data_IF_123611513561
#
_entry.id   IF_123611513561
#
_cell.length_a   1.000
_cell.length_b   1.000
_cell.length_c   1.000
_cell.angle_alpha   90.00
_cell.angle_beta   90.00
_cell.angle_gamma   90.00
#
_symmetry.space_group_name_H-M   'P 1'
#
loop_
_entity.id
_entity.type
_entity.pdbx_description
1 polymer ?
#
# COMPACT_ATOMS: atom_id res chain seq x y z
N UNK A 1 37.33 10.49 7.62
CA UNK A 1 36.34 8.80 7.61
C UNK A 1 35.21 9.31 7.27
N UNK A 2 34.95 8.75 6.45
CA UNK A 2 33.31 8.30 5.61
C UNK A 2 32.07 8.55 5.90
N UNK A 3 31.32 8.95 6.31
CA UNK A 3 29.81 8.82 6.90
C UNK A 3 29.57 6.89 7.03
N UNK A 4 29.96 6.35 6.44
CA UNK A 4 29.49 5.15 6.33
C UNK A 4 30.36 4.25 6.94
N UNK A 5 31.51 4.19 7.47
CA UNK A 5 32.90 4.06 7.98
C UNK A 5 32.21 4.47 9.65
N UNK A 6 32.08 5.68 9.77
CA UNK A 6 31.87 6.15 11.50
C UNK A 6 30.42 5.62 12.08
N UNK A 7 29.40 5.33 11.14
CA UNK A 7 28.00 4.50 11.30
C UNK A 7 27.91 3.29 12.06
N UNK A 8 29.13 2.67 11.15
CA UNK A 8 29.72 0.93 11.45
C UNK A 8 30.31 1.25 12.52
N UNK A 9 31.23 1.53 12.68
CA UNK A 9 32.27 2.14 14.00
C UNK A 9 30.90 2.62 15.34
N UNK A 10 29.83 2.86 14.91
CA UNK A 10 28.59 3.48 16.23
C UNK A 10 29.39 4.95 16.78
N UNK A 11 30.19 5.47 16.13
CA UNK A 11 30.35 6.86 16.07
C UNK A 11 29.63 7.67 15.89
N UNK A 12 28.46 7.73 15.02
CA UNK A 12 27.61 8.17 14.65
C UNK A 12 26.29 7.64 14.95
N UNK A 13 25.16 8.56 14.76
CA UNK A 13 23.74 7.90 14.46
C UNK A 13 23.38 7.63 13.21
N UNK A 14 22.53 6.98 13.11
CA UNK A 14 21.26 7.01 11.96
C UNK A 14 19.86 7.66 12.96
N UNK A 15 18.92 8.65 12.26
CA UNK A 15 17.64 8.94 12.66
C UNK A 15 16.98 8.45 11.35
N UNK A 16 15.60 7.84 12.08
CA UNK A 16 14.46 7.61 11.24
C UNK A 16 13.55 8.22 11.91
N UNK A 17 12.80 9.32 10.96
CA UNK A 17 11.88 9.87 11.32
C UNK A 17 10.25 9.74 10.55
N UNK A 18 9.40 9.09 11.43
CA UNK A 18 8.35 8.45 10.97
C UNK A 18 8.31 6.79 11.24
N UNK A 19 8.21 6.33 12.10
CA UNK A 19 7.98 5.13 12.38
C UNK A 19 6.63 4.01 12.79
N UNK A 20 6.46 4.49 11.24
CA UNK A 20 5.19 3.28 10.54
C UNK A 20 5.44 2.37 9.90
N UNK A 21 4.87 1.59 9.28
CA UNK A 21 5.04 0.16 9.02
C UNK A 21 6.15 0.29 7.73
N UNK A 22 7.06 1.54 7.33
CA UNK A 22 7.87 1.50 6.72
C UNK A 22 8.96 1.76 7.57
N UNK A 23 9.22 2.79 8.41
CA UNK A 23 10.29 3.29 8.90
C UNK A 23 10.41 2.72 10.50
N UNK A 24 9.62 1.83 11.20
CA UNK A 24 10.11 1.05 12.02
C UNK A 24 10.87 -0.23 11.56
N UNK A 25 10.24 -0.56 10.62
CA UNK A 25 11.27 -2.15 10.47
C UNK A 25 12.74 -1.76 10.00
N UNK A 26 12.85 -0.69 9.11
CA UNK A 26 14.29 -0.55 8.46
C UNK A 26 14.72 0.30 9.94
N UNK A 27 14.18 1.06 11.10
CA UNK A 27 15.11 1.82 11.86
C UNK A 27 15.53 0.45 12.80
N UNK A 28 14.31 -0.71 13.24
CA UNK A 28 15.40 -1.94 13.69
C UNK A 28 16.11 -2.59 12.88
N UNK A 29 16.52 -2.92 11.69
CA UNK A 29 17.50 -3.45 10.87
C UNK A 29 18.40 -2.55 11.29
N UNK A 30 18.44 -1.14 10.69
CA UNK A 30 19.78 -0.56 10.96
C UNK A 30 20.24 -0.54 13.04
N UNK A 31 19.13 -0.78 13.52
CA UNK A 31 19.23 -0.81 14.90
C UNK A 31 20.36 -2.43 15.45
N UNK A 32 20.45 -3.32 14.24
CA UNK A 32 21.01 -4.51 14.59
C UNK A 32 22.58 -4.58 14.31
N UNK A 33 22.91 -2.97 14.14
CA UNK A 33 24.32 -2.96 13.33
C UNK A 33 24.51 -1.75 13.95
N UNK A 34 23.89 -0.51 14.13
CA UNK A 34 24.24 0.21 13.73
C UNK A 34 23.37 1.28 15.09
N UNK A 35 23.75 2.74 15.81
CA UNK A 35 23.12 3.20 16.75
C UNK A 35 22.15 4.36 16.49
N UNK A 36 20.70 4.19 16.73
CA UNK A 36 19.55 4.27 15.91
C UNK A 36 18.80 5.16 16.89
N UNK A 37 18.36 6.16 16.08
CA UNK A 37 17.50 7.49 16.93
C UNK A 37 16.02 6.94 15.86
N UNK A 38 15.24 6.59 16.60
CA UNK A 38 13.47 6.30 16.34
C UNK A 38 12.45 7.33 16.42
N UNK A 39 12.39 8.54 15.60
CA UNK A 39 11.71 9.09 15.60
C UNK A 39 10.01 9.56 15.57
N UNK A 40 8.96 9.77 16.39
CA UNK A 40 7.68 9.57 16.09
C UNK A 40 6.90 10.56 16.26
N UNK A 41 6.21 11.35 15.66
CA UNK A 41 5.32 12.35 16.50
C UNK A 41 4.19 12.33 17.70
N UNK A 42 4.17 11.03 17.55
CA UNK A 42 3.25 10.61 17.84
C UNK A 42 3.31 10.03 19.48
N UNK A 43 3.41 10.64 20.89
CA UNK A 43 3.96 10.18 22.05
C UNK A 43 3.51 9.06 22.18
N UNK A 44 1.97 8.82 21.77
CA UNK A 44 1.76 7.05 22.61
C UNK A 44 2.34 6.60 21.58
N UNK A 45 2.38 5.90 20.53
CA UNK A 45 3.37 5.38 19.61
C UNK A 45 5.00 5.00 19.65
N UNK A 46 5.48 6.11 20.67
CA UNK A 46 6.35 5.90 20.95
C UNK A 46 7.04 5.37 22.28
N UNK A 47 5.30 5.21 22.99
CA UNK A 47 5.12 4.52 24.55
C UNK A 47 5.33 2.93 23.87
N UNK A 48 4.42 3.11 23.15
CA UNK A 48 4.57 1.29 22.33
C UNK A 48 5.84 0.78 21.89
N UNK A 49 6.18 1.41 21.44
CA UNK A 49 7.63 0.85 21.09
C UNK A 49 8.79 0.62 22.29
N UNK A 50 9.02 1.51 22.71
CA UNK A 50 9.73 1.37 24.58
C UNK A 50 9.30 0.21 24.84
N UNK A 51 7.70 -0.16 25.03
CA UNK A 51 7.50 -1.67 25.39
C UNK A 51 7.70 -2.68 24.17
N UNK A 52 8.50 -2.83 23.29
CA UNK A 52 8.49 -3.20 22.14
C UNK A 52 6.75 -4.34 21.49
N UNK A 53 6.18 -2.92 21.42
CA UNK A 53 4.81 -3.30 20.89
C UNK A 53 4.70 -2.32 19.26
N UNK A 54 4.52 -3.30 18.29
CA UNK A 54 4.36 -2.28 17.02
C UNK A 54 3.25 -1.64 16.99
N UNK A 55 2.73 -1.02 16.77
CA UNK A 55 1.48 -0.15 16.64
C UNK A 55 1.02 -0.38 15.28
N UNK A 56 1.54 -0.86 14.46
CA UNK A 56 1.26 -1.38 12.97
C UNK A 56 0.84 -2.93 12.84
N UNK A 57 0.83 -3.29 14.26
CA UNK A 57 0.58 -5.22 14.13
C UNK A 57 1.57 -5.62 13.26
N UNK A 58 2.68 -5.37 12.34
CA UNK A 58 3.33 -5.55 11.32
C UNK A 58 4.45 -6.77 11.97
N UNK A 59 4.99 -6.20 13.17
CA UNK A 59 6.13 -6.82 13.87
C UNK A 59 5.71 -7.62 15.29
N UNK A 60 6.09 -8.81 15.51
CA UNK A 60 6.24 -9.12 17.08
C UNK A 60 7.56 -8.84 17.68
N UNK A 61 7.47 -8.76 19.24
CA UNK A 61 8.06 -8.38 20.30
C UNK A 61 9.79 -8.86 20.09
N UNK A 62 10.18 -9.69 19.52
CA UNK A 62 11.16 -10.06 19.05
C UNK A 62 12.17 -10.05 18.28
N UNK A 63 11.18 -8.80 17.32
CA UNK A 63 12.12 -8.15 16.28
C UNK A 63 12.76 -7.14 16.69
N UNK A 64 12.80 -6.60 17.96
CA UNK A 64 13.38 -5.59 18.62
C UNK A 64 14.41 -5.68 19.55
N UNK A 65 14.81 -7.31 19.51
CA UNK A 65 15.61 -8.04 20.56
C UNK A 65 17.31 -7.56 19.36
N UNK A 66 17.86 -6.70 20.30
CA UNK A 66 19.68 -6.75 20.11
C UNK A 66 19.50 -5.38 18.97
N UNK A 67 18.53 -4.54 19.36
CA UNK A 67 18.18 -3.50 18.65
C UNK A 67 19.08 -2.16 19.72
N UNK A 68 20.26 -1.59 19.14
CA UNK A 68 20.62 -0.37 19.13
C UNK A 68 19.92 0.78 18.84
N UNK A 69 18.48 0.96 19.43
CA UNK A 69 17.42 2.61 19.31
C UNK A 69 16.93 2.92 20.67
N UNK A 70 17.27 4.02 20.05
CA UNK A 70 16.52 5.00 21.00
C UNK A 70 14.97 5.90 20.09
N UNK A 71 14.00 5.18 21.32
CA UNK A 71 12.56 6.00 20.73
C UNK A 71 12.21 7.36 21.45
N UNK A 72 11.99 8.22 20.22
CA UNK A 72 11.77 9.43 21.35
C UNK A 72 10.52 10.58 20.07
N UNK A 73 9.85 11.23 20.61
CA UNK A 73 9.41 12.13 19.73
C UNK A 73 9.90 13.77 20.28
N UNK A 74 10.98 13.73 20.77
CA UNK A 74 11.38 14.99 20.82
C UNK A 74 12.52 15.37 20.09
N UNK A 75 12.07 16.40 19.48
CA UNK A 75 13.32 17.06 18.10
C UNK A 75 14.22 17.08 18.64
N UNK A 76 14.88 17.25 19.55
CA UNK A 76 16.54 18.02 20.80
C UNK A 76 17.10 16.54 20.11
N UNK A 77 16.68 15.35 20.31
CA UNK A 77 16.86 14.35 20.27
C UNK A 77 17.83 13.73 18.69
N UNK A 78 17.46 14.70 17.96
CA UNK A 78 17.62 14.19 16.78
C UNK A 78 19.29 14.66 16.58
N UNK A 79 19.47 15.61 17.24
CA UNK A 79 21.09 16.50 17.11
C UNK A 79 22.18 15.68 17.09
N UNK A 80 21.62 14.66 17.78
CA UNK A 80 22.83 13.48 17.60
C UNK A 80 22.67 12.77 16.42
N UNK A 81 22.04 12.21 15.33
CA UNK A 81 21.78 11.98 13.98
C UNK A 81 22.92 12.52 13.02
N UNK A 82 23.61 11.57 12.07
CA UNK A 82 24.42 12.79 11.40
C UNK A 82 23.59 12.08 9.87
N UNK A 83 22.80 10.85 9.68
CA UNK A 83 22.43 10.45 8.26
C UNK A 83 20.70 9.98 9.00
N UNK A 84 19.84 10.71 8.60
CA UNK A 84 18.72 10.93 8.72
C UNK A 84 17.77 10.26 7.59
N UNK A 85 16.58 9.33 7.58
CA UNK A 85 15.81 8.37 6.78
C UNK A 85 14.23 9.28 7.18
N UNK A 86 13.88 9.39 6.23
CA UNK A 86 12.69 10.30 6.35
C UNK A 86 11.34 9.47 5.94
N UNK A 87 10.83 8.51 6.11
CA UNK A 87 9.35 7.53 5.76
C UNK A 87 8.17 8.03 6.71
N UNK A 88 7.73 9.18 6.04
CA UNK A 88 6.71 9.56 6.80
C UNK A 88 5.24 9.18 5.67
N UNK A 89 3.83 9.25 5.74
CA UNK A 89 2.91 8.97 5.34
C UNK A 89 2.80 9.58 4.13
N UNK A 90 2.38 9.70 2.83
CA UNK A 90 2.02 10.51 1.95
C UNK A 90 0.80 10.11 0.83
N UNK A 91 -0.26 10.46 1.33
CA UNK A 91 -1.64 9.97 1.00
C UNK A 91 -2.35 11.04 -0.26
N UNK A 92 -3.22 10.73 -0.43
CA UNK A 92 -3.84 11.82 -1.75
C UNK A 92 -5.26 12.10 -0.82
N UNK A 93 -5.46 13.27 -1.19
CA UNK A 93 -7.10 13.52 -0.42
C UNK A 93 -7.99 13.61 -1.23
N UNK A 94 -9.30 13.81 -0.84
CA UNK A 94 -10.45 13.74 -1.52
C UNK A 94 -10.57 13.86 -3.06
N UNK A 95 -9.55 14.60 -3.10
CA UNK A 95 -9.92 15.03 -4.70
C UNK A 95 -8.89 14.43 -5.72
N UNK A 96 -7.92 13.21 -4.76
CA UNK A 96 -7.19 12.61 -5.29
C UNK A 96 -5.60 13.20 -6.08
N UNK A 97 -5.71 14.15 -5.16
CA UNK A 97 -4.32 15.20 -5.41
C UNK A 97 -2.91 14.70 -4.08
N UNK A 98 -2.09 14.71 -4.37
CA UNK A 98 -1.44 13.98 -3.41
C UNK A 98 -0.85 15.46 -2.54
N UNK A 99 -1.30 14.47 -1.14
CA UNK A 99 -1.14 15.42 0.14
C UNK A 99 0.50 14.93 0.90
N UNK A 100 1.04 16.15 0.47
CA UNK A 100 2.89 15.96 0.73
C UNK A 100 2.94 16.84 2.38
N UNK A 101 1.73 17.59 2.72
CA UNK A 101 2.08 18.02 3.90
C UNK A 101 2.78 17.09 5.28
N UNK A 102 3.00 16.03 5.52
CA UNK A 102 3.36 15.23 6.18
C UNK A 102 4.85 14.81 6.00
N UNK A 103 5.11 15.04 4.99
CA UNK A 103 6.41 14.80 4.40
C UNK A 103 7.42 16.32 4.54
N UNK A 104 6.87 17.65 4.50
CA UNK A 104 7.13 18.77 4.31
C UNK A 104 7.42 19.10 6.01
N UNK A 105 6.11 18.83 6.82
CA UNK A 105 6.39 18.63 8.34
C UNK A 105 7.93 17.62 8.59
N UNK A 106 8.26 16.65 8.13
CA UNK A 106 9.52 15.91 8.59
C UNK A 106 10.55 16.33 8.04
N UNK A 107 10.18 16.89 6.86
CA UNK A 107 11.55 17.87 6.54
C UNK A 107 11.59 19.80 7.40
N UNK A 108 10.49 19.68 7.81
CA UNK A 108 11.01 21.06 9.09
C UNK A 108 11.02 20.55 10.53
N UNK A 109 11.16 19.31 10.47
CA UNK A 109 11.83 18.71 11.97
C UNK A 109 13.17 18.38 11.59
N UNK A 110 13.20 17.64 10.46
CA UNK A 110 14.63 17.81 10.21
C UNK A 110 15.82 19.21 10.20
N UNK A 111 15.19 19.80 8.88
CA UNK A 111 15.65 21.08 8.82
C UNK A 111 15.94 21.87 10.46
N UNK A 112 15.50 21.77 11.30
CA UNK A 112 15.83 22.31 12.53
C UNK A 112 17.08 21.86 13.73
N UNK A 113 16.87 20.74 12.94
CA UNK A 113 18.23 20.09 13.54
C UNK A 113 19.73 19.61 12.88
N UNK A 114 19.47 20.05 11.71
CA UNK A 114 20.04 19.57 10.82
C UNK A 114 21.69 20.35 10.72
N UNK A 115 22.69 19.64 10.31
CA UNK A 115 24.32 20.18 10.66
C UNK A 115 24.87 19.95 9.44
N UNK A 116 25.75 20.94 8.98
CA UNK A 116 27.13 20.41 8.42
C UNK A 116 27.61 19.08 8.39
N UNK A 117 27.82 18.98 7.22
CA UNK A 117 28.47 17.32 6.63
C UNK A 117 27.08 16.46 7.03
N UNK A 118 25.90 16.27 7.55
CA UNK A 118 24.39 15.58 7.36
C UNK A 118 23.97 15.17 5.93
N UNK A 119 23.61 13.69 6.28
CA UNK A 119 22.78 13.42 5.31
C UNK A 119 21.07 13.18 5.23
N UNK A 120 20.38 13.18 4.67
CA UNK A 120 18.73 13.28 4.63
C UNK A 120 18.48 12.32 3.40
N UNK A 121 18.01 11.64 3.83
CA UNK A 121 17.34 10.08 2.41
C UNK A 121 15.96 10.05 2.71
N UNK A 122 15.65 10.43 1.65
CA UNK A 122 13.92 10.19 1.90
C UNK A 122 13.33 8.84 1.14
N UNK A 123 12.70 8.11 2.00
CA UNK A 123 11.29 6.94 1.48
C UNK A 123 10.24 6.61 1.31
N UNK A 124 9.64 8.14 1.72
CA UNK A 124 8.27 8.35 1.82
C UNK A 124 7.87 8.18 -0.15
N UNK A 125 7.04 7.80 -0.59
CA UNK A 125 6.78 7.72 -1.99
C UNK A 125 6.21 9.39 -2.19
N UNK A 126 6.63 9.88 -3.71
CA UNK A 126 6.48 10.90 -3.92
C UNK A 126 6.40 10.90 -5.65
N UNK A 127 5.93 12.31 -6.05
CA UNK A 127 6.95 12.33 -7.59
C UNK A 127 7.89 12.75 -7.56
N UNK A 128 8.79 12.55 -9.51
CA UNK A 128 9.75 12.96 -9.88
C UNK A 128 9.92 14.43 -9.89
N UNK A 129 10.93 14.81 -8.81
CA UNK A 129 11.19 16.09 -8.28
C UNK A 129 10.45 16.69 -6.99
N UNK A 130 9.77 15.72 -6.54
CA UNK A 130 9.53 16.43 -5.01
C UNK A 130 10.73 16.81 -4.19
N UNK A 131 11.68 15.49 -4.14
CA UNK A 131 12.49 15.60 -2.59
C UNK A 131 13.25 16.94 -3.13
N UNK A 132 13.53 17.24 -4.41
CA UNK A 132 14.35 18.85 -4.88
C UNK A 132 13.78 19.81 -4.99
N UNK A 133 12.77 19.81 -5.52
CA UNK A 133 11.54 20.75 -5.73
C UNK A 133 10.88 21.20 -4.30
N UNK A 134 10.33 20.40 -3.38
CA UNK A 134 9.94 20.77 -2.45
C UNK A 134 10.70 20.89 -0.47
N UNK A 135 10.92 19.46 -0.77
CA UNK A 135 11.99 19.23 0.52
C UNK A 135 12.57 19.66 1.03
N UNK A 136 14.13 19.88 -0.04
CA UNK A 136 15.43 20.62 -0.13
C UNK A 136 15.32 22.25 0.39
N UNK A 137 14.54 22.83 -0.47
CA UNK A 137 13.86 24.48 0.12
C UNK A 137 13.76 24.64 1.55
N UNK A 138 12.84 23.37 1.81
CA UNK A 138 12.46 23.93 3.38
C UNK A 138 13.55 23.54 4.27
N UNK A 139 14.14 22.26 4.39
CA UNK A 139 15.89 21.96 4.54
C UNK A 139 16.62 23.31 4.86
N UNK A 140 16.77 24.11 3.54
CA UNK A 140 18.29 25.00 3.68
C UNK A 140 17.19 26.32 4.17
N UNK A 141 15.92 26.29 4.49
CA UNK A 141 15.14 27.36 4.46
C UNK A 141 15.40 27.48 6.56
N UNK A 142 15.34 26.31 7.09
CA UNK A 142 15.53 26.22 8.40
C UNK A 142 16.55 25.83 9.20
N UNK A 143 17.47 25.05 8.26
CA UNK A 143 19.07 25.02 8.95
C UNK A 143 19.74 26.41 8.66
N UNK A 144 19.57 26.94 7.75
CA UNK A 144 20.00 27.91 7.09
C UNK A 144 21.90 27.83 6.49
N UNK A 145 21.85 26.37 6.01
CA UNK A 145 22.66 25.23 5.56
C UNK A 145 22.63 24.90 3.75
N UNK A 146 23.27 25.03 3.26
CA UNK A 146 23.38 25.18 1.61
C UNK A 146 23.71 23.85 0.98
N UNK A 147 22.56 23.27 0.38
CA UNK A 147 22.23 21.77 -0.35
C UNK A 147 23.54 21.14 -1.03
N UNK A 148 24.02 20.16 -1.39
CA UNK A 148 25.20 19.52 -1.75
C UNK A 148 26.01 20.19 -1.19
N UNK A 149 26.88 21.41 -0.95
CA UNK A 149 27.86 21.86 0.19
C UNK A 149 28.27 21.46 1.65
N UNK A 150 26.65 22.06 2.03
CA UNK A 150 26.50 21.90 3.81
C UNK A 150 26.05 20.44 3.94
N UNK A 151 25.14 19.98 3.62
CA UNK A 151 24.53 18.69 3.70
C UNK A 151 24.29 18.07 1.84
N UNK A 152 24.25 16.90 2.50
CA UNK A 152 23.42 15.79 1.34
C UNK A 152 22.32 15.21 1.76
N UNK A 153 21.60 15.14 0.40
CA UNK A 153 20.26 14.77 0.05
C UNK A 153 20.14 13.21 -0.60
N UNK A 154 19.38 12.31 -0.55
CA UNK A 154 19.44 11.29 -1.23
C UNK A 154 17.55 10.65 -1.72
N UNK A 155 17.43 9.83 -2.12
CA UNK A 155 16.43 9.23 -2.37
C UNK A 155 16.33 7.85 -2.16
N UNK A 156 15.49 6.81 -1.67
CA UNK A 156 15.74 5.11 -1.57
C UNK A 156 14.40 4.94 -1.30
N UNK A 157 13.42 4.60 -2.44
CA UNK A 157 12.00 4.38 -1.93
C UNK A 157 12.20 3.14 -1.47
N UNK A 158 10.70 3.00 -0.43
CA UNK A 158 10.49 1.30 -0.04
C UNK A 158 10.03 0.71 -0.84
N UNK A 159 10.05 -1.12 -1.12
CA UNK A 159 9.82 -1.74 -2.22
C UNK A 159 9.16 -2.84 -1.40
N UNK A 160 9.05 -3.01 0.41
CA UNK A 160 8.55 -4.08 0.84
C UNK A 160 6.85 -4.12 0.66
N UNK A 161 6.15 -4.95 -0.01
CA UNK A 161 5.37 -5.61 0.23
C UNK A 161 4.29 -5.73 1.49
N UNK A 162 3.42 -4.49 2.43
CA UNK A 162 2.87 -5.76 3.32
C UNK A 162 2.20 -6.70 3.67
N UNK A 163 2.49 -7.42 4.33
CA UNK A 163 1.81 -9.14 4.80
C UNK A 163 3.15 -9.79 3.99
N UNK A 164 4.01 -9.50 2.84
CA UNK A 164 4.81 -10.27 2.28
C UNK A 164 6.21 -10.94 3.07
N UNK A 165 6.35 -12.24 3.98
CA UNK A 165 7.54 -12.76 4.73
C UNK A 165 8.41 -13.25 3.79
N UNK A 166 8.36 -13.16 2.20
CA UNK A 166 9.49 -13.65 1.66
C UNK A 166 10.30 -12.53 0.88
N UNK A 167 9.45 -11.62 0.44
CA UNK A 167 9.89 -10.49 0.13
C UNK A 167 10.61 -9.27 0.89
N UNK A 168 11.24 -9.16 1.99
CA UNK A 168 11.38 -8.88 2.99
C UNK A 168 12.40 -7.78 2.58
N UNK A 169 12.90 -6.59 3.35
CA UNK A 169 13.60 -5.64 3.58
C UNK A 169 15.25 -6.10 2.81
N UNK A 170 15.69 -7.32 3.45
CA UNK A 170 17.05 -7.46 2.89
C UNK A 170 16.83 -8.61 1.77
N UNK A 171 16.02 -8.93 1.40
CA UNK A 171 15.50 -9.67 0.45
C UNK A 171 15.74 -9.00 -1.72
N UNK A 172 15.12 -8.16 -1.29
CA UNK A 172 14.98 -7.26 -2.74
C UNK A 172 15.80 -6.05 -2.75
N UNK A 173 16.44 -6.52 -3.67
CA UNK A 173 17.00 -4.89 -3.95
C UNK A 173 16.65 -3.85 -4.21
N UNK A 174 17.26 -2.68 -3.30
CA UNK A 174 17.10 -1.59 -3.34
C UNK A 174 17.53 -0.97 -4.07
N UNK A 175 16.78 0.19 -4.27
CA UNK A 175 17.02 1.38 -4.73
C UNK A 175 17.65 2.51 -4.08
N UNK A 176 19.23 3.13 -4.84
CA UNK A 176 19.11 4.52 -4.13
C UNK A 176 20.07 5.57 -4.99
N UNK A 177 19.67 6.67 -4.45
CA UNK A 177 20.31 7.66 -4.95
C UNK A 177 20.96 8.76 -4.16
N UNK A 178 21.82 9.61 -5.10
CA UNK A 178 22.67 10.91 -4.45
C UNK A 178 22.17 12.22 -4.73
N UNK A 179 22.45 13.39 -4.50
CA UNK A 179 22.49 14.38 -5.11
C UNK A 179 24.41 15.04 -6.08
N UNK A 180 24.82 13.63 -5.43
CA UNK A 180 26.46 13.51 -6.13
C UNK A 180 27.26 12.25 -5.78
N UNK A 181 27.95 12.35 -6.75
CA UNK A 181 28.50 10.96 -6.73
C UNK A 181 28.80 10.31 -5.05
N UNK A 182 29.62 10.80 -4.14
CA UNK A 182 29.95 11.01 -3.00
C UNK A 182 28.77 10.36 -2.57
N UNK A 183 27.79 11.27 -2.19
CA UNK A 183 26.59 10.76 -1.44
C UNK A 183 25.97 9.77 -1.94
N UNK A 184 25.48 9.80 -3.14
CA UNK A 184 25.21 8.28 -4.27
C UNK A 184 26.04 6.80 -3.85
N UNK A 185 27.07 7.24 -3.41
CA UNK A 185 28.50 5.71 -3.11
C UNK A 185 27.77 5.82 -1.38
N UNK A 186 27.79 6.99 -0.64
CA UNK A 186 27.62 6.78 0.64
C UNK A 186 26.36 6.39 1.51
N UNK A 187 25.31 6.39 0.51
CA UNK A 187 23.88 6.22 1.51
C UNK A 187 24.30 4.55 0.41
N UNK A 188 24.14 4.24 -0.78
CA UNK A 188 24.17 2.99 -1.35
C UNK A 188 25.17 1.79 -0.45
N UNK A 189 25.86 2.41 0.27
CA UNK A 189 26.57 1.43 1.20
C UNK A 189 26.46 1.74 2.84
N UNK A 190 25.48 2.79 2.94
CA UNK A 190 24.66 2.39 4.05
C UNK A 190 23.65 1.70 4.37
N UNK A 191 22.78 1.56 2.97
CA UNK A 191 21.88 0.74 3.09
C UNK A 191 22.07 -0.72 2.35
N UNK A 192 23.08 -0.94 1.98
CA UNK A 192 24.06 -2.15 2.23
C UNK A 192 24.22 -3.18 3.52
N UNK A 193 24.54 -2.54 4.28
CA UNK A 193 24.49 -3.18 5.92
C UNK A 193 23.25 -3.84 6.13
N UNK A 194 22.20 -3.56 5.17
CA UNK A 194 20.80 -4.16 5.96
C UNK A 194 20.50 -4.94 4.49
N UNK A 195 20.51 -4.52 3.42
CA UNK A 195 20.10 -4.72 2.47
C UNK A 195 20.94 -6.11 1.71
N UNK A 196 20.85 -7.18 1.89
CA UNK A 196 21.15 -8.30 1.65
C UNK A 196 21.24 -8.59 -0.08
N UNK A 197 20.36 -8.23 -0.87
CA UNK A 197 20.02 -8.50 -2.23
C UNK A 197 20.86 -7.27 -3.40
N UNK A 198 21.17 -7.01 -2.03
CA UNK A 198 22.38 -5.08 -3.18
C UNK A 198 21.27 -4.22 -3.33
N UNK A 199 22.51 -3.21 -3.94
CA UNK A 199 21.69 -1.72 -4.00
C UNK A 199 21.88 -1.92 -4.98
N UNK A 200 20.77 -0.73 -6.35
CA UNK A 200 21.21 -0.62 -7.52
C UNK A 200 21.19 1.31 -7.16
N UNK A 201 22.20 1.76 -7.39
CA UNK A 201 22.37 3.21 -7.67
C UNK A 201 21.59 4.18 -8.86
N UNK A 202 20.59 4.50 -8.88
CA UNK A 202 19.94 5.19 -10.05
C UNK A 202 20.93 6.25 -9.60
N UNK A 203 20.91 6.95 -10.93
CA UNK A 203 21.37 7.84 -11.44
C UNK A 203 21.22 9.35 -11.02
N UNK A 204 19.90 9.76 -10.42
CA UNK A 204 19.73 10.81 -9.75
C UNK A 204 18.46 10.85 -8.77
N UNK A 205 18.26 11.47 -7.99
CA UNK A 205 17.11 11.60 -7.09
C UNK A 205 15.88 11.63 -7.77
N UNK A 206 15.60 12.06 -9.12
CA UNK A 206 14.51 12.03 -10.01
C UNK A 206 14.44 10.73 -10.84
N UNK A 207 15.18 10.00 -11.23
CA UNK A 207 15.06 8.86 -11.53
C UNK A 207 14.80 7.67 -10.82
N UNK A 208 15.09 7.48 -9.29
CA UNK A 208 14.77 6.98 -8.43
C UNK A 208 13.64 7.04 -7.97
N UNK A 209 12.64 8.55 -7.75
CA UNK A 209 11.87 8.57 -7.57
C UNK A 209 10.48 7.83 -8.68
N UNK A 210 10.90 8.24 -10.11
CA UNK A 210 10.27 7.55 -10.92
C UNK A 210 10.46 6.66 -10.89
N UNK A 211 11.40 5.17 -10.63
CA UNK A 211 11.46 4.37 -10.65
C UNK A 211 10.28 3.69 -9.13
N UNK A 212 10.54 4.18 -8.36
CA UNK A 212 9.28 4.07 -7.63
C UNK A 212 7.97 3.73 -7.84
N UNK A 213 7.67 5.09 -8.78
CA UNK A 213 6.03 5.14 -8.97
C UNK A 213 5.75 4.49 -9.98
N UNK A 214 6.69 4.31 -11.13
CA UNK A 214 6.27 3.48 -11.92
C UNK A 214 5.98 1.70 -11.94
N UNK A 215 6.94 1.35 -11.26
CA UNK A 215 6.40 -0.27 -9.73
C UNK A 215 5.35 -0.36 -10.04
N UNK A 216 4.30 0.68 -9.47
CA UNK A 216 2.99 0.56 -9.10
C UNK A 216 1.79 1.21 -10.21
N UNK A 217 2.33 2.04 -10.80
CA UNK A 217 1.47 2.63 -11.90
C UNK A 217 1.33 1.15 -13.16
N UNK A 218 2.55 0.85 -13.56
CA UNK A 218 2.60 -0.14 -14.33
C UNK A 218 1.61 -1.53 -14.23
N UNK A 219 1.86 -1.46 -12.73
CA UNK A 219 0.51 -2.51 -12.07
C UNK A 219 -0.56 -2.30 -12.30
N UNK A 220 -0.99 -1.15 -11.53
CA UNK A 220 -2.51 -0.66 -12.06
C UNK A 220 -3.06 -0.37 -13.70
N UNK A 221 -2.07 -0.57 -14.34
CA UNK A 221 -2.82 -0.06 -15.94
C UNK A 221 -2.62 -1.61 -16.65
N UNK A 222 -1.86 -2.30 -15.95
CA UNK A 222 -2.31 -4.00 -16.62
C UNK A 222 -3.33 -4.15 -15.68
N UNK A 223 -3.58 -4.16 -14.55
CA UNK A 223 -4.93 -4.72 -14.09
C UNK A 223 -6.64 -3.98 -14.58
N UNK A 224 -6.13 -2.70 -14.72
CA UNK A 224 -7.28 -2.08 -15.62
C UNK A 224 -7.57 -2.96 -17.08
N UNK A 225 -6.38 -3.03 -17.75
CA UNK A 225 -6.81 -3.48 -19.05
C UNK A 225 -7.41 -5.13 -18.47
N UNK A 226 -7.03 -6.03 -18.12
CA UNK A 226 -7.82 -7.19 -17.64
C UNK A 226 -9.53 -6.62 -16.96
N UNK A 227 -8.91 -6.06 -16.09
CA UNK A 227 -10.94 -5.28 -15.80
C UNK A 227 -11.75 -4.89 -16.62
N UNK A 228 -11.19 -4.10 -18.15
CA UNK A 228 -11.90 -3.90 -19.07
C UNK A 228 -12.39 -4.72 -19.71
N UNK A 229 -11.47 -5.90 -19.77
CA UNK A 229 -11.81 -6.78 -20.77
C UNK A 229 -12.24 -8.02 -19.84
N UNK A 230 -12.71 -8.10 -18.74
CA UNK A 230 -13.73 -9.08 -17.93
C UNK A 230 -14.99 -8.01 -18.31
N UNK A 231 -15.10 -6.72 -18.04
CA UNK A 231 -16.38 -6.23 -18.53
C UNK A 231 -16.71 -6.33 -19.87
N UNK A 232 -16.00 -6.27 -20.96
CA UNK A 232 -16.50 -6.62 -22.45
C UNK A 232 -16.85 -8.35 -22.36
N UNK A 233 -15.94 -8.94 -21.72
CA UNK A 233 -16.19 -10.58 -22.40
C UNK A 233 -17.65 -11.00 -21.33
N UNK A 234 -17.92 -10.53 -20.25
CA UNK A 234 -18.77 -10.68 -19.39
C UNK A 234 -20.37 -10.14 -20.02
N UNK A 235 -20.04 -9.23 -20.73
CA UNK A 235 -21.42 -8.94 -22.30
C UNK A 235 -20.91 -9.87 -22.76
N UNK A 236 -20.10 -10.72 -23.47
CA UNK A 236 -20.61 -11.63 -24.39
C UNK A 236 -20.49 -12.85 -23.79
N UNK A 237 -20.58 -12.95 -22.58
CA UNK A 237 -21.08 -14.29 -21.71
C UNK A 237 -19.75 -14.97 -22.14
N UNK A 238 -18.76 -14.89 -21.86
CA UNK A 238 -17.23 -15.46 -22.17
C UNK A 238 -17.09 -15.68 -20.66
N UNK A 239 -15.99 -16.43 -20.68
CA UNK A 239 -15.67 -16.27 -19.17
C UNK A 239 -14.15 -15.95 -18.91
N UNK A 240 -14.00 -15.15 -18.87
CA UNK A 240 -12.68 -13.97 -18.33
C UNK A 240 -11.42 -15.14 -18.27
N UNK A 241 -11.52 -15.86 -17.15
CA UNK A 241 -10.50 -16.87 -16.74
C UNK A 241 -9.71 -17.86 -17.71
N UNK A 242 -10.95 -18.12 -18.15
CA UNK A 242 -10.77 -19.34 -19.54
C UNK A 242 -9.72 -18.70 -20.61
N UNK A 243 -10.09 -17.40 -21.00
CA UNK A 243 -9.53 -16.19 -22.24
C UNK A 243 -7.89 -16.16 -21.51
N UNK A 244 -7.57 -15.92 -20.29
CA UNK A 244 -6.93 -15.80 -19.29
C UNK A 244 -5.43 -16.97 -19.13
N UNK A 245 -6.04 -18.03 -19.04
CA UNK A 245 -5.13 -19.25 -19.31
C UNK A 245 -4.95 -19.51 -20.60
N UNK A 246 -5.93 -19.38 -21.73
CA UNK A 246 -5.37 -19.79 -22.91
C UNK A 246 -3.72 -18.69 -23.34
N UNK A 247 -4.48 -17.49 -23.33
CA UNK A 247 -3.72 -16.07 -23.59
C UNK A 247 -2.05 -16.60 -22.47
N UNK A 248 -2.36 -17.24 -21.58
CA UNK A 248 -1.18 -17.29 -20.55
C UNK A 248 0.31 -18.58 -21.13
N UNK A 249 -0.64 -19.60 -22.22
CA UNK A 249 0.03 -19.96 -22.82
C UNK A 249 1.15 -19.51 -23.65
N UNK A 250 1.42 -18.68 -24.18
CA UNK A 250 1.91 -17.52 -24.49
C UNK A 250 3.58 -16.81 -23.80
N UNK A 251 4.35 -17.51 -23.77
CA UNK A 251 5.36 -17.24 -22.57
C UNK A 251 6.14 -15.76 -22.72
N UNK A 252 5.65 -15.10 -23.17
CA UNK A 252 5.38 -13.77 -23.26
C UNK A 252 4.09 -12.53 -22.82
N UNK A 253 3.12 -13.14 -22.27
CA UNK A 253 1.97 -12.83 -22.01
C UNK A 253 2.03 -12.29 -20.19
N UNK A 254 1.36 -11.19 -20.03
CA UNK A 254 1.66 -10.59 -18.03
C UNK A 254 0.56 -11.62 -18.08
N UNK A 255 0.33 -12.38 -16.54
CA UNK A 255 -0.47 -12.91 -16.22
C UNK A 255 -1.24 -12.44 -14.76
N UNK A 256 -2.12 -11.22 -15.43
CA UNK A 256 -2.11 -9.94 -14.46
C UNK A 256 -3.96 -10.87 -14.23
N UNK A 257 -4.93 -10.48 -13.07
CA UNK A 257 -5.89 -10.98 -13.10
C UNK A 257 -7.14 -9.88 -12.85
N UNK A 258 -8.20 -9.85 -13.61
CA UNK A 258 -9.34 -9.03 -12.51
C UNK A 258 -9.34 -8.56 -10.92
N UNK A 259 -9.95 -7.55 -10.82
CA UNK A 259 -10.15 -7.60 -9.14
C UNK A 259 -9.91 -5.84 -8.76
N UNK A 260 -10.59 -5.64 -7.82
CA UNK A 260 -10.59 -3.98 -7.14
C UNK A 260 -9.10 -4.10 -6.75
N UNK A 261 -8.96 -2.56 -7.01
CA UNK A 261 -7.64 -2.07 -6.83
C UNK A 261 -7.49 -0.84 -5.57
N UNK A 262 -7.27 -1.56 -4.47
CA UNK A 262 -7.43 -0.90 -3.03
C UNK A 262 -5.75 -0.40 -2.84
N UNK A 263 -5.96 -0.05 -1.48
CA UNK A 263 -4.81 -0.36 -0.63
C UNK A 263 -3.86 1.36 -0.59
N UNK A 264 -2.71 1.29 -0.13
CA UNK A 264 -2.13 2.74 -0.46
C UNK A 264 -1.14 2.98 -1.40
N UNK A 265 -0.78 1.98 -2.20
CA UNK A 265 0.28 1.74 -3.06
C UNK A 265 -0.25 1.71 -4.63
N UNK A 266 -0.89 0.54 -4.88
CA UNK A 266 -1.79 0.46 -6.42
C UNK A 266 -2.52 1.56 -6.99
N UNK A 267 -3.57 1.82 -5.95
CA UNK A 267 -4.35 2.38 -5.89
C UNK A 267 -4.51 4.39 -5.94
N UNK A 268 -2.58 4.59 -5.02
CA UNK A 268 -2.28 6.03 -5.16
C UNK A 268 -1.22 6.49 -5.62
N UNK A 269 -0.54 5.86 -5.63
CA UNK A 269 0.86 6.29 -6.71
C UNK A 269 0.63 6.90 -8.09
N UNK A 270 -0.52 5.72 -9.20
CA UNK A 270 -0.73 6.52 -10.34
C UNK A 270 -1.05 8.39 -10.28
N UNK A 271 -1.64 8.46 -9.21
CA UNK A 271 -2.04 9.99 -9.03
C UNK A 271 -1.01 10.81 -8.30
N UNK A 272 0.13 10.36 -8.04
CA UNK A 272 1.31 11.53 -8.01
C UNK A 272 1.99 11.38 -9.39
N UNK A 273 1.93 10.79 -10.28
CA UNK A 273 2.12 10.75 -11.41
C UNK A 273 1.74 11.36 -12.19
N UNK A 274 0.14 11.34 -12.27
CA UNK A 274 -0.43 12.07 -13.17
C UNK A 274 -0.33 13.58 -12.60
N UNK A 275 -0.27 13.81 -11.21
CA UNK A 275 -0.54 15.01 -10.98
C UNK A 275 1.06 15.72 -11.29
N UNK A 276 1.86 15.26 -11.63
CA UNK A 276 3.16 15.99 -12.11
C UNK A 276 3.35 16.00 -13.17
N UNK A 277 2.43 15.34 -13.60
CA UNK A 277 1.95 15.39 -15.38
C UNK A 277 1.51 16.40 -15.98
N UNK A 278 -0.07 16.88 -15.07
CA UNK A 278 -0.69 18.05 -15.04
C UNK A 278 0.10 18.92 -14.89
N UNK A 279 1.08 19.29 -14.31
CA UNK A 279 1.76 20.87 -13.57
C UNK A 279 2.75 20.91 -14.98
N UNK A 280 3.31 19.76 -15.59
CA UNK A 280 3.84 19.89 -16.84
C UNK A 280 3.08 19.98 -17.93
N UNK A 281 2.05 20.47 -17.64
CA UNK A 281 0.84 20.56 -19.00
C UNK A 281 0.26 19.50 -20.11
N UNK A 282 0.91 18.11 -19.45
CA UNK A 282 0.75 17.26 -19.94
C UNK A 282 -0.53 15.86 -19.24
N UNK A 283 -1.40 15.46 -19.57
CA UNK A 283 -2.73 15.13 -19.62
C UNK A 283 -2.11 13.49 -19.99
N UNK A 284 -1.88 12.94 -19.28
CA UNK A 284 -1.92 11.36 -19.20
C UNK A 284 -2.80 10.09 -18.99
N UNK A 285 -3.14 10.24 -20.59
CA UNK A 285 -4.52 9.36 -20.98
C UNK A 285 -4.00 8.50 -20.30
N UNK A 286 -3.29 7.20 -20.60
CA UNK A 286 -3.48 5.67 -20.34
C UNK A 286 -3.67 5.68 -19.08
N UNK A 287 -2.72 6.54 -17.50
CA UNK A 287 -2.64 5.96 -16.43
C UNK A 287 -4.47 6.61 -16.07
N UNK A 288 -4.77 7.69 -16.49
CA UNK A 288 -5.91 8.31 -15.91
C UNK A 288 -7.20 7.76 -16.63
N UNK A 289 -7.60 6.92 -17.71
CA UNK A 289 -7.76 6.02 -18.00
C UNK A 289 -8.25 4.80 -17.07
N UNK A 290 -6.62 3.91 -17.29
CA UNK A 290 -7.08 2.52 -16.69
C UNK A 290 -7.18 2.89 -14.84
N UNK A 291 -6.67 4.28 -14.36
CA UNK A 291 -7.76 4.75 -12.69
C UNK A 291 -8.94 4.81 -13.10
N UNK A 292 -9.51 5.10 -14.20
CA UNK A 292 -10.86 5.55 -14.16
C UNK A 292 -11.92 3.73 -14.66
N UNK A 293 -10.95 3.09 -14.79
CA UNK A 293 -11.98 1.58 -15.11
C UNK A 293 -11.32 0.81 -13.47
N UNK A 294 -10.08 1.33 -13.30
CA UNK A 294 -10.22 0.58 -11.65
C UNK A 294 -11.16 1.18 -10.40
N UNK A 295 -11.38 2.53 -10.43
CA UNK A 295 -12.11 2.89 -9.50
C UNK A 295 -13.87 2.75 -9.78
N UNK A 296 -13.95 2.38 -10.85
CA UNK A 296 -15.13 1.92 -11.66
C UNK A 296 -15.81 0.65 -11.55
N UNK A 297 -14.69 -0.21 -10.73
CA UNK A 297 -14.90 -1.57 -10.74
C UNK A 297 -15.95 -2.33 -9.26
N UNK A 298 -15.76 -1.08 -8.59
CA UNK A 298 -16.50 -1.45 -7.36
C UNK A 298 -18.52 -1.51 -7.06
N UNK A 299 -18.76 -0.47 -8.10
CA UNK A 299 -19.45 -0.19 -8.41
C UNK A 299 -20.19 -0.99 -9.35
N UNK A 300 -19.32 -1.47 -10.70
CA UNK A 300 -19.75 -2.82 -11.78
C UNK A 300 -19.78 -3.72 -10.92
N UNK A 301 -19.33 -3.98 -10.20
CA UNK A 301 -19.81 -5.29 -9.24
C UNK A 301 -21.09 -5.25 -8.60
N UNK A 302 -21.41 -4.29 -7.60
CA UNK A 302 -22.32 -3.48 -7.07
C UNK A 302 -23.74 -4.10 -7.63
N UNK A 303 -23.86 -3.14 -9.48
CA UNK A 303 -25.01 -2.99 -10.14
C UNK A 303 -24.99 -4.34 -10.70
N UNK A 304 -24.59 -5.87 -11.09
CA UNK A 304 -24.18 -6.27 -11.70
C UNK A 304 -24.54 -7.61 -10.91
N UNK A 305 -24.36 -7.61 -9.50
CA UNK A 305 -25.49 -8.07 -8.76
C UNK A 305 -26.73 -7.90 -8.32
N UNK A 306 -26.67 -6.57 -8.26
CA UNK A 306 -27.95 -6.11 -8.36
C UNK A 306 -28.89 -6.68 -9.51
N UNK A 307 -28.27 -6.61 -10.49
CA UNK A 307 -29.13 -7.22 -11.32
C UNK A 307 -29.26 -8.76 -11.49
N UNK A 308 -28.36 -9.74 -10.99
CA UNK A 308 -28.80 -11.13 -10.92
C UNK A 308 -29.48 -11.05 -9.21
N UNK A 309 -29.41 -10.32 -8.55
CA UNK A 309 -30.52 -10.62 -7.29
C UNK A 309 -31.82 -10.37 -8.12
N UNK A 310 -32.31 -9.38 -9.13
CA UNK A 310 -33.23 -8.91 -9.52
C UNK A 310 -33.65 -10.19 -10.78
N UNK A 311 -33.04 -10.46 -11.60
CA UNK A 311 -32.98 -11.79 -12.14
C UNK A 311 -33.62 -12.76 -11.57
N UNK A 312 -33.48 -13.52 -10.07
CA UNK A 312 -33.85 -14.46 -9.80
C UNK A 312 -34.95 -14.34 -8.88
N UNK A 313 -35.68 -13.02 -9.43
CA UNK A 313 -37.06 -12.66 -8.90
C UNK A 313 -37.05 -12.06 -7.70
N UNK A 314 -36.07 -11.86 -6.66
CA UNK A 314 -35.92 -10.96 -5.29
C UNK A 314 -35.68 -9.73 -5.54
N UNK A 315 -37.37 -8.57 -5.11
CA UNK A 315 -36.86 -7.35 -5.15
C UNK A 315 -35.27 -6.98 -4.37
N UNK A 316 -34.74 -5.67 -4.97
CA UNK A 316 -33.49 -5.31 -4.05
C UNK A 316 -33.93 -4.65 -2.69
N UNK A 317 -35.02 -4.35 -2.47
CA UNK A 317 -35.19 -3.77 -1.07
C UNK A 317 -35.74 -5.07 0.16
N UNK A 318 -35.62 -6.03 -0.56
CA UNK A 318 -36.60 -7.55 0.31
C UNK A 318 -35.22 -8.48 0.44
N UNK A 319 -33.33 -8.02 -0.62
CA UNK A 319 -32.61 -9.21 -0.96
C UNK A 319 -31.96 -8.61 0.64
N UNK A 320 -31.84 -9.79 0.98
CA UNK A 320 -30.36 -10.14 1.94
C UNK A 320 -28.91 -10.36 1.06
N UNK A 321 -27.91 -9.68 1.04
CA UNK A 321 -26.38 -10.07 0.61
C UNK A 321 -25.33 -9.90 1.45
N UNK A 322 -24.35 -10.63 1.53
CA UNK A 322 -23.45 -11.06 2.48
C UNK A 322 -22.30 -10.89 1.49
N UNK A 323 -21.24 -9.59 2.40
CA UNK A 323 -19.73 -10.06 1.10
C UNK A 323 -19.12 -10.36 2.42
N UNK A 324 -18.23 -11.16 2.32
CA UNK A 324 -17.12 -12.08 2.84
C UNK A 324 -15.75 -10.93 2.52
N UNK A 325 -15.10 -10.66 3.52
CA UNK A 325 -13.90 -9.83 2.92
C UNK A 325 -14.12 -8.24 3.12
N UNK A 326 -12.99 -7.50 4.10
CA UNK A 326 -13.63 -6.64 3.69
C UNK A 326 -12.29 -5.50 3.71
N UNK A 327 -11.25 -6.12 3.89
CA UNK A 327 -10.18 -5.68 3.75
C UNK A 327 -9.55 -5.37 2.82
N UNK A 328 -8.22 -4.78 2.63
CA UNK A 328 -7.67 -4.47 0.75
C UNK A 328 -7.14 -5.49 -0.18
N UNK A 329 -6.58 -6.70 1.13
CA UNK A 329 -6.31 -7.75 0.36
C UNK A 329 -5.64 -8.76 1.75
N UNK A 330 -5.74 -10.06 0.63
CA UNK A 330 -5.76 -11.12 1.69
C UNK A 330 -4.85 -11.41 2.46
N UNK A 331 -5.46 -12.16 3.51
CA UNK A 331 -4.72 -12.55 5.11
C UNK A 331 -3.94 -11.31 5.96
N UNK A 332 -4.06 -9.98 6.07
CA UNK A 332 -4.09 -8.62 6.56
C UNK A 332 -5.53 -8.17 7.17
N UNK A 333 -4.99 -7.39 8.26
CA UNK A 333 -6.07 -6.40 8.82
C UNK A 333 -6.30 -4.60 8.48
N UNK A 334 -5.68 -5.02 7.60
CA UNK A 334 -5.67 -3.59 6.85
C UNK A 334 -6.79 -3.22 5.82
N UNK A 335 -7.66 -2.58 6.44
CA UNK A 335 -8.72 -2.27 5.99
C UNK A 335 -8.58 -0.81 4.80
N UNK A 336 -7.73 0.20 5.45
CA UNK A 336 -7.20 1.30 4.44
C UNK A 336 -7.45 1.17 2.96
N UNK A 337 -8.47 1.96 2.03
CA UNK A 337 -8.70 2.29 0.92
C UNK A 337 -8.98 1.15 0.23
N UNK A 338 -9.79 0.29 1.30
CA UNK A 338 -11.12 -0.79 0.32
C UNK A 338 -11.54 -0.80 -0.66
N UNK A 339 -11.44 -1.56 -1.57
CA UNK A 339 -12.33 -1.29 -2.88
C UNK A 339 -13.68 -1.78 -2.77
N UNK A 340 -13.16 -2.90 -1.81
CA UNK A 340 -14.83 -3.75 -1.01
C UNK A 340 -16.06 -2.66 -0.38
N UNK A 341 -15.54 -1.53 -0.11
CA UNK A 341 -16.54 -0.77 -0.09
C UNK A 341 -16.85 0.21 -0.76
N UNK A 342 -16.63 0.05 -1.59
CA UNK A 342 -17.26 0.51 -2.79
C UNK A 342 -18.13 -0.26 -3.28
N UNK A 343 -18.06 -1.38 -3.37
CA UNK A 343 -18.79 -2.47 -3.46
C UNK A 343 -20.43 -2.61 -2.93
N UNK A 344 -19.88 -2.70 -1.48
CA UNK A 344 -21.28 -2.20 -0.18
C UNK A 344 -21.86 -1.07 -0.63
N UNK A 345 -21.16 -0.17 -0.66
CA UNK A 345 -22.40 1.37 -0.66
C UNK A 345 -23.03 1.10 -1.88
N UNK A 346 -22.32 0.85 -3.26
CA UNK A 346 -23.52 0.61 -4.58
C UNK A 346 -24.47 -0.14 -4.20
N UNK A 347 -24.45 -1.59 -3.35
CA UNK A 347 -25.38 -2.14 -3.13
C UNK A 347 -26.44 -1.08 -2.05
N UNK A 348 -25.85 -0.84 -1.16
CA UNK A 348 -27.00 0.01 -0.62
C UNK A 348 -27.42 0.99 -0.80
N UNK A 349 -27.28 1.64 -2.04
CA UNK A 349 -27.74 2.14 -2.83
C UNK A 349 -28.81 1.60 -3.13
N UNK A 350 -29.29 0.54 -3.93
CA UNK A 350 -30.23 -0.24 -4.28
C UNK A 350 -31.59 -0.43 -2.87
N UNK A 351 -30.93 -0.17 -1.77
CA UNK A 351 -31.57 -0.27 -0.63
C UNK A 351 -31.91 -1.63 -0.07
N UNK A 352 -31.13 -2.32 -0.80
CA UNK A 352 -30.91 -4.18 -0.32
C UNK A 352 -30.21 -4.36 1.26
N UNK A 353 -30.44 -5.29 2.18
CA UNK A 353 -29.85 -5.52 3.19
C UNK A 353 -28.54 -5.79 3.10
N UNK A 354 -27.37 -5.38 3.44
CA UNK A 354 -25.99 -6.04 3.59
C UNK A 354 -25.31 -6.19 4.57
N UNK A 355 -24.76 -7.51 4.62
CA UNK A 355 -24.37 -8.20 5.66
C UNK A 355 -22.39 -8.06 5.64
N UNK A 356 -21.55 -7.75 6.53
CA UNK A 356 -20.28 -7.85 5.98
C UNK A 356 -19.23 -8.89 7.09
N UNK A 357 -18.56 -9.69 6.54
CA UNK A 357 -17.87 -10.67 7.87
C UNK A 357 -16.97 -10.09 7.06
N UNK A 358 -15.62 -10.58 8.10
CA UNK A 358 -14.06 -10.72 7.79
C UNK A 358 -13.07 -11.40 9.24
N UNK A 359 -12.89 -12.25 8.89
CA UNK A 359 -11.62 -12.96 9.85
C UNK A 359 -10.36 -11.71 10.57
N UNK A 360 -10.51 -11.07 9.75
CA UNK A 360 -8.59 -10.10 9.57
C UNK A 360 -9.05 -8.82 9.90
N UNK A 361 -10.01 -8.51 9.73
CA UNK A 361 -10.74 -6.46 9.80
C UNK A 361 -10.73 -6.56 11.32
N UNK A 362 -10.63 -5.33 11.99
CA UNK A 362 -11.40 -4.59 13.42
C UNK A 362 -12.49 -4.30 12.91
N UNK A 363 -13.61 -4.19 13.61
CA UNK A 363 -14.90 -3.98 13.48
C UNK A 363 -15.11 -2.92 13.90
N UNK A 364 -14.31 -2.06 15.23
CA UNK A 364 -14.29 -0.69 15.58
C UNK A 364 -14.08 0.06 14.35
N UNK A 365 -12.76 -0.07 13.74
CA UNK A 365 -11.64 0.33 12.67
C UNK A 365 -12.63 0.44 11.51
N UNK A 366 -13.29 -0.42 11.31
CA UNK A 366 -14.62 -0.35 9.82
C UNK A 366 -15.25 0.52 10.31
N UNK A 367 -16.26 1.12 11.37
CA UNK A 367 -17.38 1.82 12.19
C UNK A 367 -16.94 2.90 11.76
N UNK A 368 -15.89 3.63 12.46
CA UNK A 368 -15.06 4.32 12.51
C UNK A 368 -14.50 5.00 10.76
N UNK A 369 -14.10 4.71 10.49
CA UNK A 369 -13.78 4.81 9.09
C UNK A 369 -14.77 4.84 7.82
N UNK A 370 -15.51 3.78 7.76
CA UNK A 370 -16.45 3.41 6.78
C UNK A 370 -17.99 3.27 7.24
N UNK A 371 -18.02 3.75 8.56
CA UNK A 371 -19.62 3.57 8.68
C UNK A 371 -20.95 2.73 9.01
N UNK A 372 -20.26 1.34 9.12
CA UNK A 372 -20.95 0.05 9.29
C UNK A 372 -20.38 -0.82 10.17
N UNK A 373 -21.24 -1.69 10.75
CA UNK A 373 -20.27 -2.56 11.70
C UNK A 373 -20.01 -4.14 10.91
N UNK A 374 -19.08 -5.14 11.03
CA UNK A 374 -19.21 -5.94 10.39
C UNK A 374 -19.76 -7.56 11.52
N UNK A 375 -20.51 -8.42 11.32
CA UNK A 375 -21.09 -9.56 11.90
C UNK A 375 -19.96 -10.50 11.69
N UNK A 376 -20.65 -11.13 13.19
CA UNK A 376 -19.37 -12.29 14.01
C UNK A 376 -19.60 -13.65 13.52
N UNK A 377 -20.82 -13.39 13.06
CA UNK A 377 -21.30 -14.91 12.01
C UNK A 377 -22.36 -14.60 11.24
N UNK A 378 -22.02 -15.33 9.92
CA UNK A 378 -23.27 -15.34 9.22
C UNK A 378 -24.60 -15.84 9.69
N UNK A 379 -25.84 -15.76 9.67
CA UNK A 379 -26.98 -15.79 9.90
C UNK A 379 -28.04 -16.06 8.64
N UNK A 380 -28.67 -17.26 8.60
CA UNK A 380 -29.94 -17.38 7.43
C UNK A 380 -30.11 -17.27 6.15
N UNK A 381 -30.50 -17.22 5.33
CA UNK A 381 -30.61 -17.40 3.91
C UNK A 381 -30.22 -16.04 3.07
N UNK A 382 -29.26 -15.60 1.88
CA UNK A 382 -29.16 -14.69 1.43
C UNK A 382 -29.16 -14.83 -0.11
N UNK A 383 -29.60 -13.68 -0.64
CA UNK A 383 -30.47 -13.68 -2.44
C UNK A 383 -28.66 -13.48 -2.74
N UNK A 384 -27.55 -12.97 -2.24
CA UNK A 384 -26.52 -13.04 -3.00
C UNK A 384 -24.94 -13.11 -1.66
N UNK A 385 -24.25 -14.24 -1.84
CA UNK A 385 -22.87 -14.21 -1.43
C UNK A 385 -21.91 -13.57 -2.40
N UNK A 386 -20.61 -12.91 -1.98
CA UNK A 386 -20.29 -12.17 -2.85
C UNK A 386 -18.39 -12.28 -2.04
N UNK A 387 -17.75 -13.27 -2.56
CA UNK A 387 -16.70 -13.63 -1.82
C UNK A 387 -15.45 -12.56 -2.15
N UNK A 388 -15.62 -11.20 -1.92
CA UNK A 388 -14.97 -10.32 -1.96
C UNK A 388 -12.99 -10.02 -1.54
N UNK A 389 -12.76 -10.44 -0.98
CA UNK A 389 -11.31 -11.17 -0.67
C UNK A 389 -10.78 -12.40 -0.44
N UNK A 390 -9.65 -13.17 -0.41
CA UNK A 390 -9.62 -14.29 -0.55
C UNK A 390 -8.67 -14.57 0.62
N UNK A 391 -9.30 -15.01 1.50
CA UNK A 391 -8.89 -15.10 3.35
C UNK A 391 -8.38 -16.54 2.85
N UNK A 392 -7.62 -16.87 3.46
CA UNK A 392 -7.27 -18.57 3.74
C UNK A 392 -8.37 -19.16 4.00
N UNK A 393 -8.93 -18.73 5.13
CA UNK A 393 -9.94 -19.47 5.36
C UNK A 393 -11.56 -19.43 4.64
N UNK A 394 -11.31 -18.59 3.58
CA UNK A 394 -12.65 -18.85 2.83
C UNK A 394 -12.10 -19.51 1.49
N UNK A 395 -10.95 -19.92 1.37
CA UNK A 395 -10.40 -20.49 0.26
C UNK A 395 -10.94 -21.99 0.84
N UNK A 396 -11.08 -22.74 1.78
CA UNK A 396 -11.55 -23.67 2.23
C UNK A 396 -12.81 -24.27 2.25
N UNK A 397 -13.82 -23.43 2.22
CA UNK A 397 -14.63 -23.36 1.98
C UNK A 397 -15.69 -24.01 0.34
N UNK A 398 -16.95 -24.81 0.71
CA UNK A 398 -16.84 -26.07 -0.32
C UNK A 398 -18.49 -25.44 -1.19
N UNK A 399 -18.92 -25.93 -2.27
CA UNK A 399 -20.19 -25.64 -2.72
C UNK A 399 -21.46 -26.18 -2.01
N UNK A 400 -21.10 -26.84 -0.67
CA UNK A 400 -22.26 -27.12 0.53
C UNK A 400 -22.40 -25.98 1.12
N UNK A 401 -21.17 -25.28 1.31
CA UNK A 401 -21.15 -24.38 2.24
C UNK A 401 -22.28 -23.46 1.84
N UNK A 402 -21.82 -23.00 0.46
CA UNK A 402 -22.72 -21.81 0.16
C UNK A 402 -24.00 -22.20 0.06
N UNK A 403 -24.74 -23.70 -0.56
CA UNK A 403 -25.72 -23.86 -0.57
C UNK A 403 -26.50 -23.76 0.18
N UNK A 404 -25.84 -23.77 1.62
CA UNK A 404 -26.33 -24.04 3.06
C UNK A 404 -26.72 -22.22 3.47
N UNK A 405 -26.27 -21.41 2.98
CA UNK A 405 -26.47 -20.07 3.31
C UNK A 405 -27.10 -19.06 1.66
N UNK A 406 -27.38 -19.71 0.78
CA UNK A 406 -27.72 -19.32 -0.27
C UNK A 406 -29.65 -19.58 -0.80
N UNK A 407 -30.36 -18.64 -1.02
CA UNK A 407 -31.52 -18.86 -1.29
C UNK A 407 -31.34 -19.77 -2.66
N UNK A 408 -32.65 -20.64 -3.20
CA UNK A 408 -32.71 -21.69 -4.30
C UNK A 408 -32.05 -20.81 -5.44
N UNK A 409 -32.52 -19.57 -5.75
CA UNK A 409 -32.07 -19.11 -7.11
C UNK A 409 -30.87 -17.96 -6.43
N UNK A 410 -30.17 -17.87 -5.04
CA UNK A 410 -29.18 -17.61 -4.43
C UNK A 410 -28.18 -17.29 -5.89
N UNK A 411 -27.33 -16.41 -5.66
CA UNK A 411 -26.12 -16.07 -6.57
C UNK A 411 -24.65 -15.82 -5.85
N UNK A 412 -23.58 -16.86 -5.91
CA UNK A 412 -22.79 -16.82 -5.28
C UNK A 412 -21.53 -15.67 -6.40
N UNK A 413 -21.02 -15.14 -5.93
CA UNK A 413 -20.35 -14.04 -7.04
C UNK A 413 -18.51 -14.08 -6.22
N UNK A 414 -17.91 -14.63 -6.95
CA UNK A 414 -16.39 -14.67 -6.81
C UNK A 414 -15.58 -13.86 -7.30
N UNK A 415 -15.35 -12.74 -6.76
CA UNK A 415 -14.14 -11.52 -7.65
C UNK A 415 -13.21 -12.55 -7.59
N UNK A 416 -12.49 -13.26 -7.61
CA UNK A 416 -10.98 -13.59 -7.91
C UNK A 416 -10.60 -15.35 -8.09
N UNK A 417 -12.38 -15.38 -8.52
CA UNK A 417 -12.55 -16.60 -9.36
C UNK A 417 -11.80 -18.17 -8.61
N UNK A 418 -11.75 -18.08 -7.46
CA UNK A 418 -10.87 -18.80 -6.60
C UNK A 418 -12.09 -20.56 -6.55
N UNK A 419 -13.10 -20.53 -6.84
CA UNK A 419 -14.35 -21.79 -6.86
C UNK A 419 -14.77 -21.88 -8.23
N UNK A 420 -13.94 -21.14 -9.16
CA UNK A 420 -14.82 -21.40 -10.60
C UNK A 420 -14.62 -23.15 -10.80
N UNK A 421 -13.87 -24.19 -10.50
CA UNK A 421 -13.87 -25.36 -10.38
C UNK A 421 -14.48 -26.40 -9.25
N UNK A 422 -14.64 -25.50 -8.55
CA UNK A 422 -15.43 -26.39 -7.65
C UNK A 422 -16.76 -26.38 -7.06
N UNK A 423 -17.34 -25.34 -7.82
CA UNK A 423 -19.14 -25.03 -7.70
C UNK A 423 -19.88 -25.57 -9.36
N UNK A 424 -20.67 -26.29 -9.38
CA UNK A 424 -21.27 -26.81 -10.28
C UNK A 424 -22.76 -26.96 -10.70
N UNK A 425 -23.33 -26.69 -9.20
CA UNK A 425 -24.70 -26.20 -9.09
C UNK A 425 -25.51 -24.95 -9.06
N UNK A 426 -24.48 -24.39 -7.86
CA UNK A 426 -25.25 -22.73 -7.56
C UNK A 426 -25.08 -22.20 -9.27
N UNK A 427 -25.91 -21.05 -8.88
CA UNK A 427 -25.59 -19.36 -9.54
C UNK A 427 -24.54 -18.97 -9.51
N UNK A 428 -23.40 -18.96 -10.29
CA UNK A 428 -22.25 -18.43 -10.15
C UNK A 428 -21.75 -17.44 -11.19
N UNK A 429 -21.05 -16.80 -10.49
CA UNK A 429 -20.47 -15.37 -11.48
C UNK A 429 -19.14 -15.31 -10.67
N UNK A 430 -18.11 -14.95 -11.68
CA UNK A 430 -16.90 -13.79 -11.25
C UNK A 430 -16.88 -12.74 -12.36
N UNK A 431 -15.29 -11.96 -12.35
CA UNK A 431 -15.21 -11.04 -13.03
C UNK A 431 -14.51 -11.93 -14.31
#
# INVERSE_FOLDING_TARGET
MKIYDKLIAREEKIAVVGLGYVGLPIALEFAKITNVIGFDINPERVSMMKNKIDPSNELVSTDFDNCSIEFTYKIEDLKEAKFFVVAVPTPIDQSKEPNIKPLLSASETVGKVLKKGDYVVYESTVYPGCTEDDCIPVLEKLSGLKFVKDFKVGYSPERINPGDKVHTLSSIVKVSSGCDEESSEEIAKTYELVVTAGVHRASSIKVAEAAKIIENTQRDVNIALINELSVIFNRMNINTYEVLEAAGTKWNFLNFRPGLVGGHCIGVDPYYLTHKAKELGYHAQIINSGRAVNDAMGAYVGRTVAKKVIASGTPMQEARVLVMGATFKEDVSDIRNSKVVDVINELKSFSCHVEVVDPHANSDEIMEEYGFDLVAKTSGIYNSVIVAVNHQEYTLLDEKYFASILSDNGVLVDLKGIFRNKIQKLNYWTL
#
